data_IF_624672559282
#
_entry.id   IF_624672559282
#
_cell.length_a   1.000
_cell.length_b   1.000
_cell.length_c   1.000
_cell.angle_alpha   90.00
_cell.angle_beta   90.00
_cell.angle_gamma   90.00
#
_symmetry.space_group_name_H-M   'P 1'
#
loop_
_entity.id
_entity.type
_entity.pdbx_description
1 polymer ?
#
# COMPACT_ATOMS: atom_id res chain seq x y z
N UNK A 1 -26.16 17.72 -9.86
CA UNK A 1 -24.95 17.65 -8.46
C UNK A 1 -23.75 17.62 -9.15
N UNK A 2 -23.22 18.32 -8.96
CA UNK A 2 -21.57 17.81 -9.05
C UNK A 2 -21.15 16.47 -8.64
N UNK A 3 -20.16 15.95 -9.32
CA UNK A 3 -19.51 14.82 -8.92
C UNK A 3 -18.29 14.86 -7.79
N UNK A 4 -18.64 14.40 -6.45
CA UNK A 4 -17.50 14.34 -5.61
C UNK A 4 -16.05 14.57 -6.35
N UNK A 5 -16.05 14.10 -7.54
CA UNK A 5 -14.50 13.39 -8.33
C UNK A 5 -14.64 14.37 -9.30
N UNK A 6 -15.07 15.79 -9.40
CA UNK A 6 -14.81 16.89 -10.51
C UNK A 6 -14.20 17.84 -9.76
N UNK A 7 -14.44 17.92 -8.25
CA UNK A 7 -13.72 19.21 -7.39
C UNK A 7 -11.92 18.72 -7.67
N UNK A 8 -11.26 19.52 -8.29
CA UNK A 8 -9.98 19.70 -8.14
C UNK A 8 -9.36 20.02 -6.80
N UNK A 9 -8.67 19.44 -6.32
CA UNK A 9 -7.84 20.26 -4.96
C UNK A 9 -6.46 20.78 -5.27
N UNK A 10 -6.20 22.01 -4.81
CA UNK A 10 -4.64 21.92 -4.76
C UNK A 10 -4.06 21.53 -3.89
N UNK A 11 -3.52 20.45 -4.10
CA UNK A 11 -2.11 20.12 -2.97
C UNK A 11 -0.38 20.60 -2.88
N UNK A 12 -0.61 21.75 -3.78
CA UNK A 12 0.80 22.29 -3.51
C UNK A 12 1.25 23.07 -2.77
N UNK A 13 2.41 22.97 -2.08
CA UNK A 13 2.78 23.54 -0.54
C UNK A 13 2.30 23.26 0.43
N UNK A 14 1.24 21.81 0.75
CA UNK A 14 0.40 21.72 1.77
C UNK A 14 1.58 20.46 2.16
N UNK A 15 3.10 20.29 2.07
CA UNK A 15 3.63 19.70 2.62
C UNK A 15 3.42 18.16 2.23
N UNK A 16 2.48 17.94 0.75
CA UNK A 16 1.95 16.61 0.03
C UNK A 16 3.07 16.05 -0.02
N UNK A 17 4.19 14.55 -0.12
CA UNK A 17 5.07 14.06 -0.33
C UNK A 17 4.81 13.89 -1.92
N UNK A 18 3.78 13.64 -2.48
CA UNK A 18 3.39 13.51 -3.67
C UNK A 18 3.60 14.84 -4.78
N UNK A 19 2.79 15.90 -4.13
CA UNK A 19 3.20 17.22 -4.92
C UNK A 19 4.20 17.96 -4.23
N UNK A 20 4.87 17.90 -3.81
CA UNK A 20 5.88 18.73 -3.06
C UNK A 20 7.05 18.53 -3.21
N UNK A 21 7.91 17.04 -3.82
CA UNK A 21 8.70 16.35 -4.52
C UNK A 21 9.71 17.24 -5.52
N UNK A 22 8.35 17.23 -6.21
CA UNK A 22 8.73 18.49 -7.35
C UNK A 22 8.20 19.50 -8.33
N UNK A 23 7.94 20.18 -6.70
CA UNK A 23 7.46 21.91 -6.91
C UNK A 23 7.86 22.93 -7.71
N UNK A 24 9.19 22.79 -8.39
CA UNK A 24 9.71 23.41 -8.85
C UNK A 24 9.82 23.20 -10.57
N UNK A 25 8.63 21.43 -10.80
CA UNK A 25 8.67 21.38 -12.20
C UNK A 25 7.06 21.35 -12.25
N UNK A 26 6.98 20.97 -13.34
CA UNK A 26 5.65 21.52 -13.96
C UNK A 26 5.38 20.23 -14.26
N UNK A 27 5.08 19.05 -13.36
CA UNK A 27 5.07 17.65 -13.66
C UNK A 27 3.63 17.09 -13.17
N UNK A 28 3.12 16.55 -13.79
CA UNK A 28 1.62 15.78 -12.59
C UNK A 28 2.73 14.26 -12.06
N UNK A 29 2.45 14.21 -10.80
CA UNK A 29 3.09 13.15 -10.11
C UNK A 29 1.91 12.01 -10.37
N UNK A 30 2.71 11.02 -10.38
CA UNK A 30 1.74 9.75 -10.67
C UNK A 30 2.94 8.44 -9.47
N UNK A 31 3.64 8.55 -9.07
CA UNK A 31 4.34 8.10 -8.73
C UNK A 31 4.12 7.38 -7.15
N UNK A 32 2.99 7.70 -6.45
CA UNK A 32 2.76 7.23 -4.83
C UNK A 32 1.15 7.33 -5.38
N UNK A 33 0.73 6.26 -4.65
CA UNK A 33 -0.62 5.54 -4.93
C UNK A 33 -1.80 6.75 -3.67
N UNK A 34 -1.26 7.70 -4.04
CA UNK A 34 -1.86 8.89 -2.45
C UNK A 34 -3.23 9.67 -3.55
N UNK A 35 -4.48 9.51 -3.19
CA UNK A 35 -5.57 10.20 -4.09
C UNK A 35 -5.59 11.62 -4.04
N UNK A 36 -6.23 12.33 -5.05
CA UNK A 36 -6.11 13.25 -5.46
C UNK A 36 -7.47 14.12 -5.01
N UNK A 37 -8.54 13.59 -4.29
CA UNK A 37 -9.97 13.13 -3.94
C UNK A 37 -10.10 13.38 -2.54
N UNK A 38 -10.76 13.98 -2.47
CA UNK A 38 -11.56 14.50 -1.27
C UNK A 38 -12.04 13.07 -0.52
N UNK A 39 -11.86 12.89 1.14
CA UNK A 39 -11.87 11.57 1.84
C UNK A 39 -13.30 11.84 1.66
N UNK A 40 -14.40 10.66 1.86
CA UNK A 40 -16.02 10.53 2.03
C UNK A 40 -16.32 10.92 3.36
N UNK A 41 -17.68 11.41 2.90
CA UNK A 41 -17.87 12.26 4.33
C UNK A 41 -18.10 11.43 5.61
N UNK A 42 -18.27 10.57 5.05
CA UNK A 42 -18.70 9.73 6.65
C UNK A 42 -16.92 9.22 7.42
N UNK A 43 -16.09 9.31 6.66
CA UNK A 43 -14.89 9.10 7.09
C UNK A 43 -14.59 10.55 7.76
N UNK A 44 -15.01 11.87 7.27
CA UNK A 44 -14.69 13.17 7.67
C UNK A 44 -15.46 13.02 9.41
N UNK A 45 -16.85 12.73 8.97
CA UNK A 45 -17.55 12.67 10.14
C UNK A 45 -16.73 11.87 11.19
N UNK A 46 -16.15 10.26 10.61
CA UNK A 46 -16.12 9.65 12.49
C UNK A 46 -14.49 10.03 12.69
N UNK A 47 -13.53 10.96 11.96
CA UNK A 47 -12.57 11.56 12.47
C UNK A 47 -12.61 12.76 13.44
N UNK A 48 -13.97 13.62 12.90
CA UNK A 48 -14.30 14.80 13.80
C UNK A 48 -14.75 14.41 15.10
N UNK A 49 -15.62 13.51 15.26
CA UNK A 49 -15.67 12.84 16.64
C UNK A 49 -15.09 12.32 17.28
N UNK A 50 -13.84 11.39 16.71
CA UNK A 50 -12.74 11.16 17.68
C UNK A 50 -11.67 11.92 17.98
N UNK A 51 -11.70 13.71 17.03
CA UNK A 51 -11.14 14.39 17.34
C UNK A 51 -11.82 15.26 18.82
N UNK A 52 -13.38 15.19 18.75
CA UNK A 52 -13.67 15.91 19.45
C UNK A 52 -13.98 15.06 20.98
N UNK A 53 -13.62 13.78 20.98
CA UNK A 53 -13.51 13.23 22.30
C UNK A 53 -12.37 13.67 23.03
N UNK A 54 -11.34 14.61 22.65
CA UNK A 54 -10.65 14.70 23.19
C UNK A 54 -9.15 13.83 23.95
N UNK A 55 -9.47 12.66 23.70
CA UNK A 55 -8.56 11.43 24.96
C UNK A 55 -8.33 10.66 23.74
N UNK A 56 -6.32 10.91 23.08
CA UNK A 56 -5.83 10.06 22.01
C UNK A 56 -5.08 8.88 22.62
N UNK A 57 -5.30 7.98 23.59
CA UNK A 57 -4.84 7.32 24.19
C UNK A 57 -4.72 5.90 23.43
N UNK A 58 -3.92 4.81 24.03
CA UNK A 58 -4.13 3.41 23.15
C UNK A 58 -5.31 2.89 23.10
N UNK A 59 -5.72 2.39 22.01
CA UNK A 59 -6.58 1.95 21.46
C UNK A 59 -6.57 0.26 20.94
N UNK A 60 -7.63 -0.40 21.68
CA UNK A 60 -8.03 -1.95 21.45
C UNK A 60 -8.13 -1.99 19.69
N UNK A 61 -8.42 -3.14 18.90
CA UNK A 61 -8.85 -3.35 17.56
C UNK A 61 -10.13 -3.22 17.99
N UNK A 62 -10.90 -2.79 17.06
CA UNK A 62 -12.61 -2.55 17.11
C UNK A 62 -12.44 -4.30 16.83
N UNK A 63 -13.89 -4.51 17.45
CA UNK A 63 -14.04 -6.13 17.52
C UNK A 63 -15.02 -6.53 16.30
N UNK A 64 -15.47 -5.32 15.57
CA UNK A 64 -16.31 -6.25 13.96
C UNK A 64 -15.30 -5.69 13.01
N UNK A 65 -13.75 -5.39 13.03
CA UNK A 65 -12.77 -5.17 12.56
C UNK A 65 -12.62 -6.09 10.70
N UNK A 66 -12.61 -6.83 11.87
CA UNK A 66 -11.91 -8.56 11.32
C UNK A 66 -12.97 -8.74 10.05
N UNK A 67 -14.14 -8.95 11.24
CA UNK A 67 -15.67 -9.62 10.20
C UNK A 67 -15.71 -8.75 8.78
N UNK A 68 -15.60 -7.61 8.81
CA UNK A 68 -15.85 -6.32 8.06
C UNK A 68 -14.25 -6.67 6.77
N UNK A 69 -13.63 -6.86 7.56
CA UNK A 69 -12.64 -7.03 6.43
C UNK A 69 -12.69 -8.45 5.84
N UNK A 70 -13.00 -9.75 6.48
CA UNK A 70 -13.49 -10.80 5.77
C UNK A 70 -14.52 -10.92 4.50
N UNK A 71 -15.65 -9.76 5.26
CA UNK A 71 -16.83 -9.61 4.37
C UNK A 71 -16.51 -8.83 2.90
N UNK A 72 -15.73 -8.16 2.86
CA UNK A 72 -14.83 -7.31 2.40
C UNK A 72 -14.30 -8.22 1.34
N UNK A 73 -12.98 -9.15 1.28
CA UNK A 73 -12.62 -9.65 0.81
C UNK A 73 -13.00 -10.85 -0.01
N UNK A 74 -14.01 -11.47 0.81
CA UNK A 74 -14.79 -12.39 0.07
C UNK A 74 -15.85 -11.66 -0.99
N UNK A 75 -16.12 -10.95 -0.85
CA UNK A 75 -17.34 -10.12 -1.96
C UNK A 75 -16.69 -9.86 -2.93
N UNK A 76 -14.94 -9.84 -3.32
CA UNK A 76 -13.60 -10.17 -4.07
C UNK A 76 -13.61 -11.25 -4.76
N UNK A 77 -13.58 -12.56 -4.49
CA UNK A 77 -13.84 -13.67 -4.34
C UNK A 77 -12.23 -14.38 -3.68
N UNK A 78 -12.05 -13.47 -2.60
CA UNK A 78 -10.80 -13.95 -1.48
C UNK A 78 -11.60 -14.73 0.20
N UNK A 79 -11.67 -16.00 -0.38
CA UNK A 79 -12.23 -16.12 1.19
C UNK A 79 -10.90 -16.39 2.15
N UNK A 80 -11.00 -16.13 3.50
CA UNK A 80 -10.16 -16.20 4.09
C UNK A 80 -10.79 -16.09 5.80
N UNK A 81 -9.87 -16.95 6.95
CA UNK A 81 -10.67 -16.97 7.91
C UNK A 81 -9.89 -15.68 8.93
N UNK A 82 -10.60 -15.38 9.96
CA UNK A 82 -10.12 -13.74 10.50
C UNK A 82 -8.83 -14.14 11.18
N UNK A 83 -8.73 -15.58 11.66
CA UNK A 83 -6.96 -15.34 12.49
C UNK A 83 -6.14 -15.48 11.37
N UNK A 84 -6.17 -15.40 10.12
CA UNK A 84 -5.10 -15.00 8.88
C UNK A 84 -5.34 -13.59 8.89
N UNK A 85 -6.23 -12.72 9.27
CA UNK A 85 -5.52 -11.56 9.42
C UNK A 85 -5.03 -11.04 10.36
N UNK A 86 -3.38 -10.13 9.80
CA UNK A 86 -2.89 -9.76 11.05
C UNK A 86 -2.41 -8.27 10.35
N UNK A 87 -3.01 -7.16 11.16
CA UNK A 87 -3.34 -5.73 11.28
C UNK A 87 -1.56 -4.83 11.46
N UNK A 88 -1.08 -4.25 10.71
CA UNK A 88 0.57 -3.70 10.80
C UNK A 88 0.12 -2.31 10.10
N UNK A 89 0.82 -1.30 11.18
CA UNK A 89 0.88 0.32 10.46
C UNK A 89 1.11 0.28 9.18
N UNK A 90 2.04 -0.03 8.44
CA UNK A 90 1.59 -0.37 6.95
C UNK A 90 2.37 -1.19 6.00
N UNK A 91 2.35 -0.89 4.84
CA UNK A 91 2.74 -1.86 3.74
C UNK A 91 4.02 -2.14 4.04
N UNK A 92 5.00 -0.96 3.91
CA UNK A 92 6.15 -1.12 4.20
C UNK A 92 6.92 -2.09 5.52
N UNK A 93 6.44 -1.63 6.55
CA UNK A 93 6.10 -2.36 7.81
C UNK A 93 5.74 -3.76 7.69
N UNK A 94 4.74 -4.21 6.52
CA UNK A 94 4.80 -5.30 7.02
C UNK A 94 5.83 -6.51 5.72
N UNK A 95 6.10 -5.76 4.68
CA UNK A 95 7.16 -6.14 4.26
C UNK A 95 8.84 -6.26 4.64
N UNK A 96 9.17 -5.34 5.47
CA UNK A 96 10.13 -5.78 6.11
C UNK A 96 9.80 -7.19 7.68
N UNK A 97 8.41 -6.88 7.64
CA UNK A 97 8.37 -8.01 9.30
C UNK A 97 8.27 -9.22 8.30
N UNK A 98 8.10 -9.58 7.11
CA UNK A 98 7.91 -10.96 6.46
C UNK A 98 9.28 -11.23 5.97
N UNK A 99 10.12 -10.40 5.78
CA UNK A 99 11.24 -10.88 5.46
C UNK A 99 12.08 -11.32 6.92
N UNK A 100 11.62 -11.12 8.21
CA UNK A 100 12.34 -11.94 9.19
C UNK A 100 12.10 -13.43 10.12
N UNK A 101 10.50 -13.51 9.29
CA UNK A 101 10.18 -14.47 9.32
C UNK A 101 10.81 -15.78 8.30
N UNK A 102 10.93 -15.26 7.36
CA UNK A 102 11.87 -16.41 6.19
C UNK A 102 13.33 -16.40 6.73
N UNK A 103 13.74 -17.91 6.56
CA UNK A 103 14.72 -18.16 6.85
C UNK A 103 16.04 -17.40 6.61
N UNK A 104 17.29 -16.97 6.73
CA UNK A 104 18.27 -16.19 6.27
C UNK A 104 19.29 -16.54 5.22
N UNK A 105 19.22 -17.65 5.00
CA UNK A 105 19.36 -18.52 3.61
C UNK A 105 18.80 -18.55 2.13
N UNK A 106 17.50 -17.96 2.56
CA UNK A 106 16.40 -17.82 1.25
C UNK A 106 16.95 -16.90 0.51
N UNK A 107 16.98 -16.91 -0.42
CA UNK A 107 16.71 -16.19 -1.41
C UNK A 107 15.67 -15.04 -2.22
N UNK A 108 15.33 -14.00 -2.22
CA UNK A 108 14.16 -13.29 -3.06
C UNK A 108 13.93 -13.22 -4.47
N UNK A 109 12.97 -13.88 -4.75
CA UNK A 109 12.76 -13.44 -6.14
C UNK A 109 12.09 -11.77 -6.34
N UNK A 110 12.31 -11.29 -6.54
CA UNK A 110 11.42 -9.92 -7.07
C UNK A 110 11.55 -9.52 -8.24
N UNK A 111 9.94 -9.38 -8.99
CA UNK A 111 9.54 -9.02 -10.40
C UNK A 111 9.93 -7.52 -10.58
N UNK A 112 10.36 -7.18 -11.42
CA UNK A 112 10.67 -5.78 -11.53
C UNK A 112 10.02 -5.24 -12.80
N UNK A 113 9.87 -4.06 -13.41
CA UNK A 113 9.38 -3.36 -11.86
C UNK A 113 8.29 -3.27 -11.14
N UNK A 114 8.98 -2.96 -9.88
CA UNK A 114 7.97 -3.00 -8.49
C UNK A 114 7.90 -1.95 -7.48
N UNK A 115 7.07 -1.84 -7.32
CA UNK A 115 7.37 -0.92 -5.79
C UNK A 115 8.34 -1.09 -4.71
N UNK A 116 9.30 -0.04 -4.46
CA UNK A 116 10.78 0.17 -4.46
C UNK A 116 11.07 -0.76 -2.63
N UNK A 117 9.58 -0.75 -2.12
CA UNK A 117 10.13 -1.49 -0.66
C UNK A 117 10.29 -3.22 -0.90
N UNK A 118 10.34 -3.63 -1.32
CA UNK A 118 9.84 -4.89 -2.32
C UNK A 118 11.89 -5.00 -2.52
N UNK A 119 11.92 -3.96 -3.08
CA UNK A 119 13.83 -4.43 -3.44
C UNK A 119 14.37 -3.72 -2.07
N UNK A 120 14.19 -2.83 -1.67
CA UNK A 120 15.13 -2.38 -0.61
C UNK A 120 14.99 -3.26 0.96
N UNK A 121 13.48 -3.72 1.28
CA UNK A 121 13.79 -4.43 2.73
C UNK A 121 14.30 -5.88 2.41
N UNK A 122 14.83 -6.86 1.50
CA UNK A 122 15.87 -7.45 1.56
C UNK A 122 17.35 -6.96 1.09
N UNK A 123 17.40 -6.03 0.49
CA UNK A 123 18.79 -5.27 0.35
C UNK A 123 18.96 -5.30 2.21
N UNK A 124 18.47 -4.19 2.60
CA UNK A 124 18.57 -3.82 4.08
C UNK A 124 18.88 -4.60 5.26
N UNK A 125 17.86 -5.90 5.18
CA UNK A 125 18.08 -6.96 5.54
C UNK A 125 19.35 -8.15 5.42
N UNK A 126 20.17 -7.23 4.87
CA UNK A 126 20.63 -8.33 3.70
C UNK A 126 20.89 -9.98 3.19
N UNK A 127 19.83 -9.90 2.28
CA UNK A 127 19.12 -10.93 1.78
C UNK A 127 19.67 -10.98 0.22
N UNK A 128 20.15 -12.21 0.02
CA UNK A 128 20.15 -11.98 -1.52
C UNK A 128 19.02 -11.97 -2.57
N UNK A 129 19.22 -11.29 -3.78
CA UNK A 129 17.83 -10.72 -4.28
C UNK A 129 18.35 -11.34 -5.53
N UNK A 130 17.08 -12.12 -6.18
CA UNK A 130 16.98 -12.29 -7.22
C UNK A 130 15.76 -11.57 -8.26
N UNK A 131 16.33 -10.17 -9.39
CA UNK A 131 15.51 -9.88 -9.86
C UNK A 131 15.05 -10.45 -10.99
N UNK A 132 13.92 -10.31 -11.37
CA UNK A 132 13.23 -10.80 -12.66
C UNK A 132 12.50 -9.73 -13.37
N UNK A 133 13.15 -9.28 -14.46
CA UNK A 133 12.53 -8.40 -15.32
C UNK A 133 11.15 -9.07 -15.88
N UNK A 134 10.13 -8.43 -15.67
CA UNK A 134 8.76 -8.98 -16.33
C UNK A 134 9.15 -8.21 -17.72
N UNK A 135 7.80 -8.60 -18.74
CA UNK A 135 7.81 -8.50 -20.04
C UNK A 135 6.54 -7.97 -20.56
N UNK A 136 6.69 -7.30 -21.44
CA UNK A 136 5.19 -6.96 -21.85
C UNK A 136 4.96 -8.19 -22.99
N UNK A 137 3.84 -8.47 -22.77
CA UNK A 137 2.76 -9.15 -23.91
C UNK A 137 1.27 -8.47 -23.60
N UNK A 138 1.00 -8.49 -25.30
CA UNK A 138 -0.58 -8.33 -25.36
C UNK A 138 -0.71 -6.69 -24.36
N UNK A 139 0.17 -5.96 -24.37
CA UNK A 139 0.61 -4.67 -23.48
C UNK A 139 0.31 -4.94 -21.76
N UNK A 140 0.43 -5.77 -21.22
CA UNK A 140 0.56 -6.47 -20.11
C UNK A 140 1.55 -6.61 -19.55
N UNK A 141 2.08 -6.40 -18.37
CA UNK A 141 3.69 -6.56 -17.67
C UNK A 141 3.00 -8.04 -17.13
N UNK A 142 3.86 -9.14 -17.73
CA UNK A 142 3.63 -10.50 -17.55
C UNK A 142 5.09 -10.86 -16.75
N UNK A 143 5.19 -11.92 -15.68
CA UNK A 143 6.32 -12.64 -15.37
C UNK A 143 6.79 -13.34 -16.36
N UNK A 144 8.57 -13.61 -16.63
CA UNK A 144 8.59 -14.50 -17.70
C UNK A 144 9.32 -15.61 -16.71
N UNK A 145 8.50 -16.56 -16.74
CA UNK A 145 8.72 -17.65 -16.00
C UNK A 145 9.91 -18.88 -16.68
N UNK A 146 10.08 -18.31 -18.05
CA UNK A 146 11.30 -19.10 -18.67
C UNK A 146 12.61 -18.25 -17.88
N UNK A 147 12.73 -17.08 -17.54
CA UNK A 147 13.92 -16.37 -16.89
C UNK A 147 13.98 -17.22 -15.13
N UNK A 148 12.74 -17.26 -14.93
CA UNK A 148 12.84 -18.01 -13.03
C UNK A 148 13.62 -19.56 -12.73
N UNK A 149 13.82 -20.37 -13.86
CA UNK A 149 14.13 -21.61 -13.90
C UNK A 149 15.68 -21.45 -14.18
N UNK A 150 16.17 -20.17 -14.67
CA UNK A 150 17.60 -20.45 -15.14
C UNK A 150 18.14 -19.99 -13.71
#
# INVERSE_FOLDING_TARGET
MSNLFDKKKNRKNSNSQKWDRYHSRDILPMWVADMDFESPTCIKNSLRKYIDNGIYGYHSEPKDLRDILKKYLKSKGWNIKKDWIVLMPSVGASIFSIYNIIPKTSQVIVPTPIYLNFLKAPKHLGRKIKELPMVIENGRLILDFKKLLL
#
